data_IF_182069897297
#
_entry.id   IF_182069897297
#
_cell.length_a   1.000
_cell.length_b   1.000
_cell.length_c   1.000
_cell.angle_alpha   90.00
_cell.angle_beta   90.00
_cell.angle_gamma   90.00
#
_symmetry.space_group_name_H-M   'P 1'
#
loop_
_entity.id
_entity.type
_entity.pdbx_description
1 polymer ?
#
# COMPACT_ATOMS: atom_id res chain seq x y z
N UNK A 1 60.38 46.68 -68.85
CA UNK A 1 61.23 45.36 -67.60
C UNK A 1 60.27 45.23 -66.83
N UNK A 2 59.65 43.86 -67.36
CA UNK A 2 58.38 43.42 -66.40
C UNK A 2 58.93 42.42 -65.28
N UNK A 3 58.30 42.40 -63.96
CA UNK A 3 58.85 42.06 -62.53
C UNK A 3 58.08 40.41 -62.99
N UNK A 4 58.85 39.54 -63.41
CA UNK A 4 58.07 37.86 -62.62
C UNK A 4 58.02 37.60 -61.01
N UNK A 5 56.30 37.25 -60.75
CA UNK A 5 56.14 37.24 -59.50
C UNK A 5 56.26 35.42 -59.39
N UNK A 6 57.27 34.62 -58.62
CA UNK A 6 57.04 33.32 -58.52
C UNK A 6 55.89 32.72 -57.56
N UNK A 7 55.33 31.60 -57.80
CA UNK A 7 53.93 31.37 -56.79
C UNK A 7 54.83 30.45 -56.06
N UNK A 8 54.33 30.85 -54.62
CA UNK A 8 55.04 30.00 -53.48
C UNK A 8 54.41 28.43 -53.61
N UNK A 9 54.83 27.65 -53.55
CA UNK A 9 53.97 26.79 -53.15
C UNK A 9 53.87 26.38 -51.85
N UNK A 10 52.77 25.82 -51.23
CA UNK A 10 52.14 25.44 -50.02
C UNK A 10 52.03 24.18 -49.81
N UNK A 11 52.66 24.17 -49.34
CA UNK A 11 53.10 22.62 -48.66
C UNK A 11 51.94 22.44 -47.82
N UNK A 12 51.10 21.72 -48.36
CA UNK A 12 49.90 20.68 -47.39
C UNK A 12 50.63 19.30 -47.01
N UNK A 13 51.04 19.58 -45.85
CA UNK A 13 51.27 17.84 -45.08
C UNK A 13 49.80 17.43 -45.21
N UNK A 14 49.89 16.27 -45.40
CA UNK A 14 47.98 15.08 -44.96
C UNK A 14 48.72 15.13 -43.70
N UNK A 15 47.33 15.45 -43.08
CA UNK A 15 47.17 15.01 -41.59
C UNK A 15 47.25 13.83 -41.59
N UNK A 16 48.22 12.99 -40.81
CA UNK A 16 48.14 11.61 -40.36
C UNK A 16 46.93 11.59 -39.68
N UNK A 17 45.95 10.73 -40.14
CA UNK A 17 44.67 10.60 -39.36
C UNK A 17 45.19 9.04 -38.50
N UNK A 18 45.87 9.10 -37.57
CA UNK A 18 46.16 8.63 -36.75
C UNK A 18 45.02 7.68 -36.06
N UNK A 19 44.93 6.02 -36.19
CA UNK A 19 44.03 5.21 -36.21
C UNK A 19 44.15 4.67 -34.59
N UNK A 20 42.66 4.77 -34.14
CA UNK A 20 43.51 3.79 -33.12
C UNK A 20 43.97 2.65 -32.52
N UNK A 21 44.78 2.00 -32.10
CA UNK A 21 45.03 0.91 -31.90
C UNK A 21 43.78 0.29 -31.15
N UNK A 22 44.07 -1.17 -31.95
CA UNK A 22 43.44 -2.69 -31.27
C UNK A 22 42.98 -2.80 -29.70
N UNK A 23 44.00 -2.43 -28.93
CA UNK A 23 44.55 -2.35 -27.30
C UNK A 23 43.76 -1.18 -26.60
N UNK A 24 43.98 -0.04 -27.36
CA UNK A 24 43.54 1.05 -26.70
C UNK A 24 41.99 0.83 -26.60
N UNK A 25 40.95 0.28 -27.57
CA UNK A 25 39.89 0.43 -27.55
C UNK A 25 39.78 -0.97 -26.69
N UNK A 26 40.35 -1.57 -26.49
CA UNK A 26 40.51 -2.88 -25.56
C UNK A 26 40.44 -2.36 -23.77
N UNK A 27 41.49 -1.54 -23.71
CA UNK A 27 41.52 -0.89 -22.13
C UNK A 27 40.49 -0.41 -21.96
N UNK A 28 39.88 0.52 -22.90
CA UNK A 28 38.80 1.79 -22.96
C UNK A 28 37.66 0.86 -22.27
N UNK A 29 37.02 0.33 -23.29
CA UNK A 29 36.15 -0.72 -22.61
C UNK A 29 36.50 -2.01 -21.42
N UNK A 30 37.36 -2.25 -21.24
CA UNK A 30 37.54 -2.76 -19.92
C UNK A 30 37.41 -1.60 -18.56
N UNK A 31 38.04 -0.60 -18.88
CA UNK A 31 37.92 1.12 -18.07
C UNK A 31 35.86 0.67 -18.04
N UNK A 32 35.71 1.47 -18.66
CA UNK A 32 34.36 1.36 -18.55
C UNK A 32 32.88 -0.03 -18.02
N UNK A 33 33.42 -0.56 -18.32
CA UNK A 33 32.86 -2.40 -17.72
C UNK A 33 33.38 -2.14 -16.37
N UNK A 34 33.64 -1.75 -16.11
CA UNK A 34 34.20 -1.69 -14.49
C UNK A 34 33.42 -0.86 -13.81
N UNK A 35 33.53 0.42 -15.02
CA UNK A 35 33.06 1.83 -13.86
C UNK A 35 31.41 1.50 -14.48
N UNK A 36 30.87 1.04 -14.95
CA UNK A 36 29.53 0.70 -15.14
C UNK A 36 29.22 -0.37 -14.37
N UNK A 37 29.67 -1.09 -14.05
CA UNK A 37 29.42 -2.59 -12.96
C UNK A 37 29.70 -2.19 -11.55
N UNK A 38 30.44 -0.94 -11.08
CA UNK A 38 30.39 0.47 -9.63
C UNK A 38 29.01 0.84 -9.31
N UNK A 39 28.65 1.65 -10.52
CA UNK A 39 27.38 2.53 -10.48
C UNK A 39 26.15 1.24 -10.29
N UNK A 40 25.62 0.50 -10.95
CA UNK A 40 24.60 -0.13 -11.50
C UNK A 40 24.07 -0.89 -10.16
N UNK A 41 25.03 -1.64 -9.32
CA UNK A 41 24.37 -2.08 -8.24
C UNK A 41 23.59 -1.09 -7.22
N UNK A 42 23.73 0.36 -6.53
CA UNK A 42 23.24 1.07 -6.03
C UNK A 42 22.14 2.02 -6.31
N UNK A 43 21.99 1.86 -7.60
CA UNK A 43 20.82 2.36 -8.38
C UNK A 43 19.68 1.39 -7.76
N UNK A 44 19.55 0.36 -8.02
CA UNK A 44 18.43 -0.82 -7.96
C UNK A 44 17.73 -0.50 -6.13
N UNK A 45 18.79 -0.77 -5.29
CA UNK A 45 18.56 -0.33 -3.96
C UNK A 45 17.78 1.31 -3.73
N UNK A 46 18.25 2.05 -4.50
CA UNK A 46 17.82 3.54 -4.04
C UNK A 46 16.49 3.77 -4.96
N UNK A 47 16.15 2.82 -5.65
CA UNK A 47 14.32 2.90 -6.57
C UNK A 47 13.97 2.34 -5.63
N UNK A 48 14.36 1.31 -4.91
CA UNK A 48 13.60 0.28 -4.25
C UNK A 48 13.38 0.81 -3.03
N UNK A 49 14.00 1.51 -1.88
CA UNK A 49 14.08 2.39 -0.97
C UNK A 49 12.58 3.88 -1.62
N UNK A 50 13.10 4.60 -2.86
CA UNK A 50 12.22 5.11 -2.89
C UNK A 50 10.67 4.99 -3.20
N UNK A 51 10.65 3.73 -3.66
CA UNK A 51 9.30 2.74 -3.57
C UNK A 51 8.36 2.69 -2.44
N UNK A 52 9.38 2.53 -1.58
CA UNK A 52 9.12 2.27 -0.42
C UNK A 52 8.13 3.38 0.30
N UNK A 53 9.18 4.46 0.37
CA UNK A 53 8.56 5.91 1.13
C UNK A 53 7.60 6.47 0.24
N UNK A 54 7.64 6.10 -1.09
CA UNK A 54 6.37 6.81 -2.13
C UNK A 54 5.29 6.02 -1.69
N UNK A 55 5.17 4.68 -1.26
CA UNK A 55 3.86 3.70 -0.68
C UNK A 55 3.79 3.72 0.99
N UNK A 56 4.46 4.49 1.41
CA UNK A 56 4.13 4.72 2.90
C UNK A 56 3.30 6.30 2.97
N UNK A 57 3.75 7.32 1.49
CA UNK A 57 3.56 8.03 2.00
C UNK A 57 1.69 8.14 1.09
N UNK A 58 1.27 7.10 0.18
CA UNK A 58 0.43 6.92 -0.52
C UNK A 58 -0.88 6.43 0.63
N UNK A 59 -0.39 5.65 1.68
CA UNK A 59 -0.96 4.86 2.35
C UNK A 59 -1.04 5.74 3.94
N UNK A 60 -0.37 6.60 4.53
CA UNK A 60 -0.81 8.04 5.32
C UNK A 60 -1.34 8.65 4.62
N UNK A 61 -1.25 9.24 3.29
CA UNK A 61 -2.48 10.09 2.70
C UNK A 61 -4.16 9.63 2.89
N UNK A 62 -4.11 7.97 2.56
CA UNK A 62 -5.09 7.19 2.48
C UNK A 62 -5.69 6.99 3.90
N UNK A 63 -4.54 7.22 5.05
CA UNK A 63 -5.32 7.31 6.23
C UNK A 63 -6.06 8.53 7.26
N UNK A 64 -5.66 9.55 6.69
CA UNK A 64 -6.17 10.80 6.79
C UNK A 64 -7.00 10.93 6.32
N UNK A 65 -7.58 10.90 4.81
CA UNK A 65 -8.88 10.89 4.29
C UNK A 65 -9.83 9.57 4.89
N UNK A 66 -9.37 8.27 5.07
CA UNK A 66 -10.36 7.49 5.74
C UNK A 66 -10.78 8.53 7.47
N UNK A 67 -10.08 8.60 7.98
CA UNK A 67 -10.24 9.75 9.29
C UNK A 67 -11.04 10.82 8.67
N UNK A 68 -11.12 12.01 7.66
CA UNK A 68 -11.63 12.80 7.36
C UNK A 68 -13.09 12.39 6.80
N UNK A 69 -13.14 10.95 6.21
CA UNK A 69 -14.78 10.67 5.93
C UNK A 69 -15.24 10.25 6.93
N UNK A 70 -14.45 9.59 8.54
CA UNK A 70 -14.82 9.38 9.58
C UNK A 70 -15.88 10.61 10.34
N UNK A 71 -15.15 11.65 10.12
CA UNK A 71 -15.76 13.20 10.87
C UNK A 71 -16.78 13.38 10.06
N UNK A 72 -16.94 13.20 8.54
CA UNK A 72 -17.52 13.45 8.01
C UNK A 72 -19.07 13.37 7.83
N UNK A 73 -18.64 11.82 7.83
CA UNK A 73 -19.98 10.96 7.14
C UNK A 73 -20.32 9.89 9.23
N UNK A 74 -19.73 10.19 9.94
CA UNK A 74 -20.07 9.34 11.27
C UNK A 74 -20.04 7.83 11.23
N UNK A 75 -19.08 7.33 9.91
CA UNK A 75 -18.66 6.13 9.89
C UNK A 75 -17.55 5.79 9.27
N UNK A 76 -16.83 4.88 9.44
CA UNK A 76 -15.42 4.56 8.20
C UNK A 76 -16.47 3.90 6.71
N UNK A 77 -15.69 3.96 5.60
CA UNK A 77 -16.22 3.29 4.73
C UNK A 77 -15.65 1.71 4.70
N UNK A 78 -16.37 0.65 3.75
CA UNK A 78 -16.58 -0.11 3.92
C UNK A 78 -14.81 -0.50 2.35
N UNK A 79 -14.55 -1.81 2.54
CA UNK A 79 -13.40 -2.14 1.33
C UNK A 79 -14.21 -2.54 0.24
N UNK A 80 -13.41 -2.49 -0.66
CA UNK A 80 -13.93 -2.43 -2.32
C UNK A 80 -13.62 -3.58 -2.56
N UNK A 81 -15.17 -4.16 -3.28
CA UNK A 81 -14.47 -5.48 -3.45
C UNK A 81 -13.78 -5.44 -4.69
N UNK A 82 -13.44 -6.90 -5.48
CA UNK A 82 -12.68 -7.06 -6.54
C UNK A 82 -13.74 -6.27 -7.90
N UNK A 83 -14.89 -6.00 -7.79
CA UNK A 83 -16.18 -5.72 -8.87
C UNK A 83 -16.90 -4.29 -8.26
N UNK A 84 -16.37 -3.65 -7.62
CA UNK A 84 -16.45 -2.30 -7.10
C UNK A 84 -16.27 -1.63 -7.53
N UNK A 85 -14.79 -1.28 -8.00
CA UNK A 85 -14.66 -0.25 -9.22
C UNK A 85 -13.50 0.78 -8.17
N UNK A 86 -13.52 0.42 -7.01
CA UNK A 86 -12.79 1.42 -6.23
C UNK A 86 -14.10 1.86 -5.16
N UNK A 87 -15.05 1.68 -4.99
CA UNK A 87 -16.12 2.49 -4.15
C UNK A 87 -16.41 1.17 -3.26
N UNK A 88 -16.59 1.77 -2.14
CA UNK A 88 -16.97 0.70 -1.43
C UNK A 88 -18.48 -0.18 -1.56
N UNK A 89 -18.20 -1.27 -0.37
CA UNK A 89 -18.98 -2.60 -0.69
C UNK A 89 -19.27 -3.33 0.11
N UNK A 90 -20.85 -3.25 0.34
CA UNK A 90 -21.76 -3.64 1.12
C UNK A 90 -22.20 -4.75 0.95
N UNK A 91 -22.95 -5.59 2.36
CA UNK A 91 -24.10 -6.91 1.96
C UNK A 91 -25.51 -6.15 1.79
N UNK A 92 -26.17 -6.31 1.15
CA UNK A 92 -27.95 -6.04 0.82
C UNK A 92 -28.15 -6.51 2.29
N UNK A 93 -27.78 -7.46 3.00
CA UNK A 93 -28.36 -8.10 4.00
C UNK A 93 -27.76 -8.40 4.98
N UNK A 94 -27.72 -7.97 6.63
CA UNK A 94 -27.07 -7.96 7.58
C UNK A 94 -26.52 -8.95 8.09
N UNK A 95 -27.81 -10.40 7.48
CA UNK A 95 -27.37 -11.50 8.24
C UNK A 95 -27.56 -12.48 7.22
N UNK A 96 -26.55 -13.48 7.33
CA UNK A 96 -26.37 -14.53 6.10
C UNK A 96 -25.75 -14.48 5.16
N UNK A 97 -26.10 -15.09 3.52
CA UNK A 97 -25.37 -14.68 2.53
C UNK A 97 -25.03 -13.14 1.92
N UNK A 98 -24.09 -13.18 1.50
CA UNK A 98 -24.44 -11.51 1.23
C UNK A 98 -23.96 -11.43 -0.78
N UNK A 99 -24.72 -10.56 -0.74
CA UNK A 99 -25.05 -9.89 -2.29
C UNK A 99 -24.81 -8.62 -2.02
N UNK A 100 -23.23 -8.27 -2.64
CA UNK A 100 -22.62 -7.15 -2.81
C UNK A 100 -23.60 -6.05 -3.35
N UNK A 101 -23.82 -5.14 -2.54
CA UNK A 101 -24.26 -3.67 -3.35
C UNK A 101 -23.25 -2.31 -2.90
N UNK A 102 -23.17 -1.59 -3.52
CA UNK A 102 -22.47 0.08 -3.51
C UNK A 102 -23.18 1.46 -2.78
N UNK A 103 -24.96 0.46 -2.29
CA UNK A 103 -25.43 1.41 -1.82
C UNK A 103 -25.33 1.30 -0.05
N UNK A 104 -25.29 1.68 0.61
CA UNK A 104 -25.46 2.04 2.28
C UNK A 104 -26.42 1.65 2.75
N UNK A 105 -26.73 0.12 3.68
CA UNK A 105 -27.89 -0.22 4.30
C UNK A 105 -27.86 0.50 5.77
N UNK A 106 -28.63 0.12 5.97
CA UNK A 106 -29.15 0.53 7.29
C UNK A 106 -27.98 -0.28 8.31
N UNK A 107 -27.55 -1.60 8.66
CA UNK A 107 -26.98 -2.81 9.24
C UNK A 107 -25.64 -2.13 9.17
N UNK A 108 -24.62 -1.31 8.08
CA UNK A 108 -23.75 -1.47 7.61
C UNK A 108 -22.53 -2.41 7.43
N UNK A 109 -23.29 -3.38 7.41
CA UNK A 109 -21.74 -4.95 6.75
C UNK A 109 -21.18 -4.76 5.55
N UNK A 110 -20.28 -4.77 5.84
CA UNK A 110 -19.44 -4.57 4.30
C UNK A 110 -19.54 -6.27 3.69
N UNK A 111 -19.02 -6.23 2.76
CA UNK A 111 -19.14 -7.34 1.63
C UNK A 111 -18.28 -8.23 2.05
N UNK A 112 -17.14 -7.36 2.31
CA UNK A 112 -15.89 -8.15 3.08
C UNK A 112 -15.38 -7.17 3.77
N UNK A 113 -14.97 -7.43 5.14
CA UNK A 113 -14.30 -6.71 5.50
C UNK A 113 -12.59 -6.51 5.34
N UNK A 114 -12.12 -7.03 4.77
CA UNK A 114 -10.78 -7.36 4.24
C UNK A 114 -10.73 -7.09 2.44
N UNK A 115 -10.54 -6.15 1.61
CA UNK A 115 -10.63 -6.08 0.50
C UNK A 115 -9.35 -4.80 -0.20
N UNK A 116 -9.91 -4.12 -0.67
CA UNK A 116 -9.25 -2.84 -1.46
C UNK A 116 -9.93 -1.37 -0.97
N UNK A 117 -8.97 -0.63 -0.78
CA UNK A 117 -8.80 0.81 -0.49
C UNK A 117 -10.03 1.60 -1.28
N UNK A 118 -11.00 1.84 -0.56
CA UNK A 118 -12.46 2.49 -1.61
C UNK A 118 -11.74 3.78 -1.58
N UNK A 119 -10.89 3.97 -3.30
CA UNK A 119 -10.24 5.30 -3.51
C UNK A 119 -11.17 6.03 -3.99
N UNK A 120 -12.43 5.30 -4.82
CA UNK A 120 -13.46 6.37 -5.68
C UNK A 120 -14.34 6.66 -4.15
N UNK A 121 -14.63 6.20 -3.88
CA UNK A 121 -15.55 6.32 -2.40
C UNK A 121 -14.69 7.79 -1.67
N UNK A 122 -13.23 8.03 -1.18
CA UNK A 122 -12.88 8.58 -0.69
C UNK A 122 -11.94 10.02 -1.51
N UNK A 123 -12.34 9.52 -2.46
CA UNK A 123 -11.62 11.06 -3.43
C UNK A 123 -10.18 10.90 -3.35
N UNK A 124 -9.21 9.52 -3.52
CA UNK A 124 -7.97 9.70 -3.44
C UNK A 124 -7.22 9.07 -4.83
N UNK A 125 -6.09 9.45 -5.02
CA UNK A 125 -5.20 9.29 -6.22
C UNK A 125 -4.20 9.10 -5.76
N UNK A 126 -3.23 8.19 -6.46
CA UNK A 126 -3.50 7.59 -7.63
C UNK A 126 -4.06 6.39 -7.63
N UNK A 127 -5.01 6.30 -9.02
CA UNK A 127 -5.62 4.81 -9.13
C UNK A 127 -5.14 4.30 -10.37
N UNK A 128 -5.66 3.08 -10.40
CA UNK A 128 -5.53 1.84 -11.84
C UNK A 128 -6.62 2.35 -12.74
N UNK A 129 -6.87 2.02 -13.95
CA UNK A 129 -8.17 2.38 -14.86
C UNK A 129 -9.77 1.78 -14.38
N UNK A 130 -9.47 0.93 -12.98
CA UNK A 130 -10.86 0.41 -13.00
C UNK A 130 -10.78 1.30 -11.39
N UNK A 131 -9.94 2.29 -10.98
CA UNK A 131 -10.16 3.19 -10.06
C UNK A 131 -9.98 2.49 -8.73
N UNK A 132 -9.10 1.54 -8.32
CA UNK A 132 -8.24 1.15 -6.98
C UNK A 132 -6.85 1.69 -6.85
N UNK A 133 -6.99 2.44 -5.83
CA UNK A 133 -5.65 2.94 -5.27
C UNK A 133 -4.31 1.84 -5.58
N UNK A 134 -3.41 2.57 -6.08
CA UNK A 134 -2.02 1.95 -5.99
C UNK A 134 -1.00 2.13 -5.48
N UNK A 135 -0.20 1.36 -5.08
CA UNK A 135 0.99 1.45 -4.50
C UNK A 135 1.93 1.41 -5.75
N UNK A 136 3.66 1.81 -4.71
CA UNK A 136 4.41 2.73 -6.08
C UNK A 136 5.12 1.54 -6.83
N UNK A 137 5.05 0.67 -7.03
CA UNK A 137 5.27 -0.46 -7.79
C UNK A 137 4.33 -0.74 -9.04
N UNK A 138 3.40 -0.57 -9.53
CA UNK A 138 2.50 0.16 -10.33
C UNK A 138 2.66 -0.81 -11.79
N UNK A 139 2.91 -2.11 -11.29
CA UNK A 139 2.94 -3.01 -12.25
C UNK A 139 1.32 -3.99 -13.11
N UNK A 140 0.16 -2.77 -12.52
CA UNK A 140 -0.83 -3.14 -13.17
C UNK A 140 -1.52 -4.67 -12.88
N UNK A 141 -1.00 -5.06 -11.78
CA UNK A 141 -1.50 -6.19 -10.97
C UNK A 141 -2.25 -6.03 -9.61
N UNK A 142 -3.43 -6.80 -9.50
CA UNK A 142 -3.88 -6.91 -8.21
C UNK A 142 -3.06 -6.68 -7.10
N UNK A 143 -2.31 -7.58 -6.79
CA UNK A 143 -1.73 -7.32 -5.76
C UNK A 143 -0.56 -6.26 -5.44
N UNK A 144 -0.99 -5.04 -6.38
CA UNK A 144 -0.05 -3.65 -6.97
C UNK A 144 -1.64 -2.59 -5.52
N UNK A 145 -2.32 -3.00 -5.85
CA UNK A 145 -3.51 -1.94 -4.97
C UNK A 145 -3.82 -2.23 -3.78
N UNK A 146 -3.34 -0.80 -3.30
CA UNK A 146 -3.66 -0.65 -2.04
C UNK A 146 -4.75 -1.31 -1.10
N UNK A 147 -4.47 -2.32 -0.29
CA UNK A 147 -5.63 -2.69 0.51
C UNK A 147 -6.10 -2.04 1.66
N UNK A 148 -7.51 -2.91 2.12
CA UNK A 148 -8.19 -1.91 3.48
C UNK A 148 -8.62 -3.00 4.18
N UNK A 149 -8.82 -2.90 5.53
CA UNK A 149 -8.85 -4.29 6.03
C UNK A 149 -10.15 -2.72 7.39
N UNK A 150 -11.39 -3.61 7.50
CA UNK A 150 -12.20 -2.74 8.55
C UNK A 150 -12.58 -3.90 9.35
N UNK A 151 -12.60 -3.43 11.00
CA UNK A 151 -13.15 -4.41 12.34
C UNK A 151 -14.55 -4.81 11.68
N UNK A 152 -14.95 -5.55 11.62
CA UNK A 152 -16.02 -6.27 11.76
C UNK A 152 -17.28 -6.72 12.91
N UNK A 153 -16.45 -5.84 14.07
CA UNK A 153 -17.80 -5.60 14.90
C UNK A 153 -19.08 -5.59 14.81
N UNK A 154 -19.75 -6.35 15.06
CA UNK A 154 -21.20 -6.24 15.17
C UNK A 154 -21.74 -6.05 16.53
N UNK A 155 -22.86 -4.83 16.84
CA UNK A 155 -23.44 -5.19 17.73
C UNK A 155 -24.48 -6.28 18.10
N UNK A 156 -24.84 -6.15 19.21
CA UNK A 156 -26.00 -7.43 20.22
C UNK A 156 -27.32 -7.13 19.20
N UNK A 157 -27.69 -5.58 18.71
CA UNK A 157 -28.56 -5.81 18.05
C UNK A 157 -28.43 -5.72 15.87
N UNK A 158 -27.39 -6.16 15.80
CA UNK A 158 -27.04 -6.47 14.11
C UNK A 158 -26.53 -5.44 13.58
N UNK A 159 -25.92 -4.18 14.10
CA UNK A 159 -25.60 -3.08 13.12
C UNK A 159 -24.02 -3.78 13.67
N UNK A 160 -23.23 -2.75 12.16
CA UNK A 160 -21.94 -2.70 12.43
C UNK A 160 -21.46 -0.89 12.38
N UNK A 161 -21.60 -0.85 13.99
CA UNK A 161 -21.31 0.56 14.39
C UNK A 161 -19.87 1.12 13.51
N UNK A 162 -19.00 0.79 13.75
CA UNK A 162 -17.87 1.20 12.62
C UNK A 162 -18.23 1.83 11.04
N UNK A 163 -19.38 1.01 10.43
CA UNK A 163 -19.17 1.14 9.37
C UNK A 163 -20.91 1.60 8.77
N UNK A 164 -21.93 1.35 9.73
CA UNK A 164 -23.55 1.79 9.79
C UNK A 164 -23.21 3.45 9.76
N UNK A 165 -24.39 3.83 8.98
CA UNK A 165 -24.84 5.16 8.75
C UNK A 165 -25.02 6.32 10.41
N UNK A 166 -24.06 6.84 10.68
CA UNK A 166 -23.57 7.94 11.87
C UNK A 166 -23.44 6.33 12.56
N UNK A 167 -23.36 5.67 13.08
CA UNK A 167 -22.90 4.52 13.78
C UNK A 167 -21.28 5.34 14.94
N UNK A 168 -20.26 5.57 14.44
CA UNK A 168 -19.66 6.12 14.82
C UNK A 168 -20.38 7.24 15.82
N UNK A 169 -20.68 8.10 15.76
CA UNK A 169 -21.38 9.24 16.32
C UNK A 169 -22.36 8.51 17.63
N UNK A 170 -23.29 7.67 17.43
CA UNK A 170 -24.33 6.50 18.24
C UNK A 170 -23.75 5.78 19.00
N UNK A 171 -22.47 4.99 18.88
CA UNK A 171 -22.29 4.25 19.54
C UNK A 171 -21.12 4.75 21.00
N UNK A 172 -21.11 4.19 21.78
CA UNK A 172 -19.97 4.87 22.68
C UNK A 172 -18.32 4.06 22.75
N UNK A 173 -17.65 4.44 23.17
CA UNK A 173 -16.20 3.89 23.26
C UNK A 173 -16.16 2.90 23.53
N UNK A 174 -16.66 2.92 24.98
CA UNK A 174 -17.11 1.25 25.96
C UNK A 174 -17.34 0.66 25.02
N UNK A 175 -18.63 0.53 24.68
CA UNK A 175 -19.66 -0.28 23.40
C UNK A 175 -18.14 -0.80 22.62
N UNK A 176 -18.06 0.38 21.92
CA UNK A 176 -17.07 -0.64 21.14
C UNK A 176 -15.99 -1.27 21.40
N UNK A 177 -14.93 -0.56 22.48
CA UNK A 177 -14.06 -1.10 22.87
C UNK A 177 -14.08 -2.55 23.59
N UNK A 178 -14.43 -2.66 24.13
CA UNK A 178 -15.10 -4.06 24.36
C UNK A 178 -15.63 -5.28 23.80
N UNK A 179 -15.92 -5.01 22.62
CA UNK A 179 -15.97 -5.78 21.41
C UNK A 179 -14.45 -6.77 20.70
N UNK A 180 -14.91 -7.90 20.57
CA UNK A 180 -13.86 -9.28 20.15
C UNK A 180 -13.50 -9.00 18.90
N UNK A 181 -13.90 -8.70 18.08
CA UNK A 181 -13.48 -8.27 16.45
C UNK A 181 -12.80 -7.14 15.52
N UNK A 182 -12.01 -6.63 16.42
CA UNK A 182 -11.19 -5.85 15.98
C UNK A 182 -9.86 -6.58 15.25
N UNK A 183 -9.07 -5.39 14.54
CA UNK A 183 -8.45 -6.16 14.14
C UNK A 183 -6.44 -5.98 14.98
N UNK A 184 -6.46 -7.24 15.02
CA UNK A 184 -4.92 -7.04 15.31
C UNK A 184 -4.00 -6.66 14.74
N UNK A 185 -2.71 -6.06 15.29
CA UNK A 185 -1.49 -5.64 14.57
C UNK A 185 -0.34 -6.18 15.35
N UNK A 186 0.11 -7.49 14.78
CA UNK A 186 1.67 -7.69 15.99
C UNK A 186 3.18 -6.91 14.76
N UNK A 187 4.01 -7.37 15.51
CA UNK A 187 5.55 -7.32 14.91
C UNK A 187 5.58 -7.98 14.12
N UNK A 188 6.60 -7.79 12.89
CA UNK A 188 7.34 -9.07 12.05
C UNK A 188 8.19 -9.77 13.14
N UNK A 189 7.77 -11.29 12.74
CA UNK A 189 8.83 -12.19 13.16
C UNK A 189 7.80 -13.06 13.89
N UNK A 190 6.79 -13.37 13.24
CA UNK A 190 5.29 -14.22 13.93
C UNK A 190 5.80 -15.68 13.84
N UNK A 191 5.84 -16.25 14.34
CA UNK A 191 5.73 -18.18 14.23
C UNK A 191 4.35 -18.59 14.23
N UNK A 192 3.34 -17.85 13.49
CA UNK A 192 1.96 -17.92 14.07
C UNK A 192 1.71 -18.37 12.42
N UNK A 193 0.40 -19.31 12.34
CA UNK A 193 0.00 -19.45 10.92
C UNK A 193 -1.26 -18.27 10.97
N UNK A 194 -1.47 -17.99 10.21
CA UNK A 194 -2.31 -17.36 9.32
C UNK A 194 -3.32 -17.51 9.79
N UNK A 195 -4.34 -16.81 9.69
CA UNK A 195 -6.11 -16.69 10.25
C UNK A 195 -5.90 -17.05 11.77
N UNK A 196 -5.20 -16.72 12.39
CA UNK A 196 -5.11 -16.96 13.54
C UNK A 196 -5.96 -15.89 14.58
N UNK A 197 -6.39 -15.40 15.47
CA UNK A 197 -7.41 -14.44 15.88
C UNK A 197 -6.11 -13.33 17.33
N UNK A 198 -5.12 -13.83 16.96
CA UNK A 198 -4.04 -12.74 18.38
C UNK A 198 -3.14 -12.99 17.39
N UNK A 199 -1.99 -12.25 18.33
CA UNK A 199 -0.35 -12.33 17.60
C UNK A 199 0.64 -13.09 18.30
N UNK A 200 -0.42 -14.06 19.34
CA UNK A 200 0.48 -15.83 19.83
C UNK A 200 1.65 -15.15 20.69
N UNK A 201 3.07 -15.76 20.69
CA UNK A 201 3.85 -15.09 21.19
C UNK A 201 4.63 -13.58 20.62
N UNK A 202 4.34 -13.32 19.76
CA UNK A 202 4.71 -12.41 18.97
C UNK A 202 4.23 -11.18 19.37
N UNK A 203 5.18 -9.60 19.33
CA UNK A 203 4.96 -8.62 20.13
C UNK A 203 3.75 -7.58 19.52
N UNK A 204 2.63 -7.26 20.34
CA UNK A 204 1.51 -6.96 19.93
C UNK A 204 1.48 -5.85 19.88
N UNK A 205 1.42 -4.70 18.73
CA UNK A 205 1.36 -3.47 18.57
C UNK A 205 -0.42 -2.59 18.69
N UNK A 206 -0.98 -3.59 18.07
CA UNK A 206 -2.93 -3.38 18.88
C UNK A 206 -3.50 -4.38 18.85
N UNK A 207 -4.32 -4.41 19.85
CA UNK A 207 -5.54 -4.99 19.88
C UNK A 207 -6.33 -4.69 19.32
N UNK A 208 -6.97 -3.51 19.30
CA UNK A 208 -8.07 -2.90 18.53
C UNK A 208 -7.93 -1.38 17.48
N UNK A 209 -7.28 -2.26 16.45
CA UNK A 209 -7.07 -0.94 15.37
C UNK A 209 -8.66 -1.39 14.44
N UNK A 210 -9.18 -0.15 14.32
CA UNK A 210 -10.63 0.00 13.85
C UNK A 210 -10.37 -0.59 12.09
N UNK A 211 -9.16 0.08 11.35
CA UNK A 211 -8.71 -0.14 10.31
C UNK A 211 -7.40 -0.43 10.23
N UNK A 212 -7.03 -1.32 8.84
CA UNK A 212 -5.24 -1.31 8.61
C UNK A 212 -5.29 -1.60 7.24
N UNK A 213 -4.46 -0.37 6.43
CA UNK A 213 -4.12 0.14 5.24
C UNK A 213 -2.87 -0.55 4.96
N UNK A 214 -2.89 -1.25 3.95
CA UNK A 214 -1.21 -2.08 3.66
C UNK A 214 -1.22 -2.11 1.80
N UNK A 215 -0.15 -2.05 1.76
CA UNK A 215 0.52 -2.94 0.39
C UNK A 215 1.59 -3.47 0.91
N UNK A 216 1.01 -5.07 -0.18
CA UNK A 216 1.58 -6.03 -0.20
C UNK A 216 3.50 -5.86 -0.67
N UNK A 217 3.93 -4.80 -0.74
CA UNK A 217 5.20 -4.27 -1.24
C UNK A 217 5.75 -5.05 -2.59
N UNK A 218 6.70 -5.67 -3.26
CA UNK A 218 7.67 -5.46 -4.08
C UNK A 218 7.24 -7.16 -4.80
N UNK A 219 6.92 -8.19 -3.41
CA UNK A 219 6.43 -9.26 -3.46
C UNK A 219 5.17 -9.79 -3.65
N UNK A 220 4.16 -8.65 -3.47
CA UNK A 220 2.72 -8.73 -3.73
C UNK A 220 2.45 -9.67 -4.63
N UNK A 221 3.14 -10.06 -6.14
CA UNK A 221 2.52 -10.75 -6.65
C UNK A 221 3.32 -12.34 -6.71
N UNK A 222 4.33 -12.58 -5.67
CA UNK A 222 4.26 -14.04 -5.46
C UNK A 222 3.39 -14.68 -4.93
N UNK A 223 3.68 -16.19 -5.28
CA UNK A 223 2.34 -16.93 -5.07
C UNK A 223 2.05 -17.00 -3.41
N UNK A 224 1.13 -17.28 -2.67
CA UNK A 224 0.75 -17.35 -1.59
C UNK A 224 1.81 -18.60 -0.41
N UNK A 225 2.09 -19.72 -1.25
CA UNK A 225 2.91 -20.81 -0.83
C UNK A 225 4.15 -20.48 -0.48
N UNK A 226 4.52 -20.05 -0.83
CA UNK A 226 5.92 -19.20 -1.31
C UNK A 226 6.30 -18.09 -0.20
N UNK A 227 5.34 -17.39 0.29
CA UNK A 227 5.78 -16.53 0.92
C UNK A 227 5.97 -17.05 2.84
N UNK A 228 6.81 -15.91 3.15
CA UNK A 228 7.47 -16.01 4.67
C UNK A 228 6.00 -16.05 5.38
N UNK A 229 5.80 -16.48 6.80
CA UNK A 229 4.97 -16.29 7.31
C UNK A 229 4.00 -14.51 8.13
N UNK A 230 4.90 -13.81 7.86
CA UNK A 230 4.78 -12.13 8.12
C UNK A 230 3.95 -11.69 7.03
N UNK A 231 4.18 -12.02 5.55
CA UNK A 231 3.80 -11.62 4.64
C UNK A 231 2.52 -12.57 4.22
N UNK A 232 2.56 -13.60 4.68
CA UNK A 232 0.93 -14.56 4.67
C UNK A 232 0.36 -13.91 5.54
N UNK A 233 0.26 -13.13 7.00
CA UNK A 233 -0.86 -12.59 7.82
C UNK A 233 -1.34 -11.45 6.56
N UNK A 234 -0.55 -10.89 5.83
CA UNK A 234 -1.34 -9.86 4.91
C UNK A 234 -1.91 -10.22 3.70
N UNK A 235 -1.36 -11.12 2.87
CA UNK A 235 -1.83 -11.80 1.81
C UNK A 235 -2.86 -12.87 1.99
N UNK A 236 -3.34 -13.20 3.30
CA UNK A 236 -4.65 -13.57 3.82
C UNK A 236 -6.01 -13.24 3.25
N UNK A 237 -6.56 -13.44 2.28
CA UNK A 237 -7.91 -12.48 1.97
C UNK A 237 -9.01 -12.84 2.39
N UNK A 238 -8.60 -14.14 3.80
CA UNK A 238 -10.28 -14.62 4.28
C UNK A 238 -10.97 -13.52 4.85
N UNK A 239 -12.33 -13.82 4.77
CA UNK A 239 -13.34 -13.24 5.38
C UNK A 239 -13.23 -12.94 7.03
N UNK A 240 -12.60 -13.60 7.58
CA UNK A 240 -12.16 -13.78 9.19
C UNK A 240 -11.10 -13.44 9.34
N UNK A 241 -9.61 -13.04 8.74
CA UNK A 241 -8.82 -12.38 9.01
C UNK A 241 -8.68 -11.35 9.20
N UNK A 242 -8.32 -11.34 10.84
CA UNK A 242 -8.16 -10.47 11.23
C UNK A 242 -6.92 -9.72 12.32
N UNK A 243 -5.84 -10.65 11.58
CA UNK A 243 -4.44 -10.15 12.17
C UNK A 243 -3.19 -10.35 11.25
N UNK A 244 -3.01 -8.87 11.49
CA UNK A 244 -1.54 -8.40 10.19
C UNK A 244 -0.60 -7.99 11.16
N UNK A 245 0.69 -7.98 10.10
CA UNK A 245 2.10 -8.10 10.45
C UNK A 245 2.42 -6.61 10.09
N UNK A 246 3.11 -5.59 10.76
CA UNK A 246 3.78 -4.69 10.58
C UNK A 246 4.98 -4.71 11.12
N UNK A 247 6.34 -4.01 10.37
CA UNK A 247 7.31 -3.98 10.57
C UNK A 247 7.85 -3.43 9.62
N UNK A 248 9.79 -2.79 9.90
CA UNK A 248 10.00 -2.26 8.73
C UNK A 248 10.81 -2.97 7.75
N UNK A 249 10.51 -2.57 6.46
CA UNK A 249 10.83 -3.75 5.42
C UNK A 249 12.17 -4.32 5.57
N UNK A 250 12.61 -5.79 5.33
CA UNK A 250 13.75 -5.69 5.07
C UNK A 250 13.71 -7.10 3.84
N UNK A 251 14.72 -7.96 3.96
CA UNK A 251 14.72 -9.05 3.13
C UNK A 251 14.06 -9.93 3.16
N UNK A 252 13.14 -10.35 4.08
CA UNK A 252 12.10 -11.21 3.84
C UNK A 252 10.90 -10.62 4.35
N UNK A 253 10.64 -9.53 4.20
CA UNK A 253 9.06 -8.66 4.61
C UNK A 253 9.22 -7.48 3.73
N UNK A 254 8.58 -6.99 2.77
CA UNK A 254 8.50 -5.97 2.31
C UNK A 254 6.75 -4.79 1.97
N UNK A 255 6.37 -5.59 2.75
CA UNK A 255 4.82 -5.09 3.02
C UNK A 255 5.09 -3.44 3.97
N UNK A 256 4.18 -2.38 3.03
CA UNK A 256 4.06 -1.37 4.41
C UNK A 256 2.76 -1.34 5.05
N UNK A 257 2.37 -1.34 6.02
CA UNK A 257 1.46 -1.33 6.88
C UNK A 257 0.91 -0.07 7.83
N UNK A 258 0.13 0.39 8.04
CA UNK A 258 -0.46 1.51 9.00
C UNK A 258 -1.75 0.59 9.15
N UNK A 259 -1.87 1.48 10.48
CA UNK A 259 -3.19 1.05 10.99
C UNK A 259 -3.98 2.33 11.77
N UNK A 260 -5.63 2.56 12.23
CA UNK A 260 -5.99 3.18 12.80
C UNK A 260 -6.73 2.74 13.90
N UNK A 261 -6.02 2.94 15.05
CA UNK A 261 -6.60 2.90 16.26
C UNK A 261 -8.24 3.10 16.54
N UNK A 262 -8.97 2.81 17.71
CA UNK A 262 -10.06 3.21 17.95
C UNK A 262 -9.86 4.21 18.78
N UNK A 263 -9.02 4.87 19.76
CA UNK A 263 -8.48 5.40 20.42
C UNK A 263 -8.21 7.15 19.61
N UNK A 264 -7.34 6.67 18.60
CA UNK A 264 -7.15 7.64 17.72
C UNK A 264 -8.14 8.11 16.60
N UNK A 265 -9.40 7.49 16.33
CA UNK A 265 -10.33 7.63 16.00
C UNK A 265 -11.54 8.30 16.69
N UNK A 266 -11.59 7.74 17.72
CA UNK A 266 -12.31 8.56 18.57
C UNK A 266 -12.10 10.13 19.23
N UNK A 267 -10.77 10.37 19.19
CA UNK A 267 -9.79 11.28 19.74
C UNK A 267 -10.11 12.72 18.52
N UNK A 268 -10.08 11.85 17.28
CA UNK A 268 -10.59 12.77 15.70
C UNK A 268 -11.64 13.45 15.92
N UNK A 269 -12.88 12.28 16.00
CA UNK A 269 -14.36 12.37 16.19
C UNK A 269 -14.62 13.71 17.67
N UNK A 270 -14.02 13.26 18.49
CA UNK A 270 -13.98 14.22 19.18
C UNK A 270 -13.48 16.01 19.46
N UNK A 271 -12.01 16.42 18.51
CA UNK A 271 -11.67 17.03 18.15
C UNK A 271 -12.77 18.11 17.21
N UNK A 272 -13.06 16.90 16.38
CA UNK A 272 -14.09 17.65 15.40
C UNK A 272 -15.38 18.40 15.66
N UNK A 273 -15.46 17.90 17.05
CA UNK A 273 -17.06 18.18 17.77
C UNK A 273 -18.20 17.16 17.27
N UNK A 274 -17.81 15.76 16.77
CA UNK A 274 -18.37 15.08 16.12
C UNK A 274 -19.29 14.14 17.20
N UNK A 275 -18.89 14.04 18.17
CA UNK A 275 -19.24 13.29 19.38
C UNK A 275 -19.27 14.07 21.05
N UNK A 276 -20.42 13.65 21.70
CA UNK A 276 -20.79 13.95 22.85
C UNK A 276 -19.88 14.71 23.64
#
# INVERSE_FOLDING_TARGET
MPIRLSPSRVNHYPDAIEGFSLIEIAVVLLIISVLVSIVAIPISSQVEASRIVETRKRIELAREAIVGFAVSQGRLPCPASATSVGVSSYCVSGTGGCAATTTLPTHGRCSDPNGFLPAVTLGISPVDAQGYAIDAWQDGADARRIRYAVSSFQSPVGTFPLTAANGIRTATMDTIAAASNHLYVCATGLAIAPSTSSCGTATTLSTQAAAVIYSLGKNGTTAYADLGFDEKNNQDVGSNDIVFTAGDPNSTYDDVVTWLSLNILFGRMVQANKLP
#
